data_IF_523057731334
#
_entry.id   IF_523057731334
#
_cell.length_a   1.000
_cell.length_b   1.000
_cell.length_c   1.000
_cell.angle_alpha   90.00
_cell.angle_beta   90.00
_cell.angle_gamma   90.00
#
_symmetry.space_group_name_H-M   'P 1'
#
loop_
_entity.id
_entity.type
_entity.pdbx_description
1 polymer ?
#
# COMPACT_ATOMS: atom_id res chain seq x y z
N UNK A 1 32.61 66.21 -5.81
CA UNK A 1 31.81 64.83 -4.46
C UNK A 1 33.32 64.36 -4.05
N UNK A 2 34.12 65.14 -3.78
CA UNK A 2 35.32 64.54 -3.03
C UNK A 2 34.92 64.69 -1.53
N UNK A 3 34.96 63.48 -0.48
CA UNK A 3 34.71 63.44 0.80
C UNK A 3 36.10 62.90 1.37
N UNK A 4 37.13 63.70 2.11
CA UNK A 4 38.01 62.99 3.09
C UNK A 4 37.15 63.10 4.34
N UNK A 5 37.52 62.24 4.91
CA UNK A 5 37.81 62.78 6.30
C UNK A 5 38.98 62.10 7.04
N UNK A 6 39.93 62.93 7.45
CA UNK A 6 40.75 63.12 8.77
C UNK A 6 40.40 61.91 10.00
N UNK A 7 42.05 61.70 10.54
CA UNK A 7 42.46 60.35 11.07
C UNK A 7 42.13 61.03 12.91
N UNK A 8 41.20 60.19 13.32
CA UNK A 8 41.37 60.43 15.12
C UNK A 8 41.60 58.93 15.83
N UNK A 9 42.71 59.68 16.49
CA UNK A 9 43.27 59.26 17.48
C UNK A 9 43.41 57.83 18.60
N UNK A 10 44.89 57.22 18.43
CA UNK A 10 45.04 56.00 19.58
C UNK A 10 44.35 56.11 20.35
N UNK A 11 43.63 55.49 21.09
CA UNK A 11 43.83 55.03 22.68
C UNK A 11 44.52 53.72 22.93
N UNK A 12 44.94 54.16 24.03
CA UNK A 12 45.61 52.59 24.44
C UNK A 12 44.35 52.30 25.42
N UNK A 13 44.55 50.65 25.37
CA UNK A 13 43.75 49.79 25.70
C UNK A 13 44.38 48.96 26.58
N UNK A 14 44.23 48.28 27.89
CA UNK A 14 44.94 48.36 28.79
C UNK A 14 44.54 46.15 28.31
N UNK A 15 45.59 45.62 28.61
CA UNK A 15 45.61 44.11 28.35
C UNK A 15 44.78 42.99 29.54
N UNK A 16 43.96 42.34 28.73
CA UNK A 16 43.13 41.12 29.68
C UNK A 16 43.91 40.34 30.66
N UNK A 17 43.91 40.11 31.66
CA UNK A 17 44.63 39.61 33.11
C UNK A 17 44.18 38.35 32.11
N UNK A 18 44.97 37.07 32.65
CA UNK A 18 45.34 35.54 32.40
C UNK A 18 43.86 34.75 33.10
N UNK A 19 43.79 33.47 32.41
CA UNK A 19 42.72 32.82 32.21
C UNK A 19 42.49 31.70 33.93
N UNK A 20 41.67 31.83 34.47
CA UNK A 20 41.48 30.94 35.97
C UNK A 20 41.77 29.54 35.31
N UNK A 21 42.04 28.82 35.98
CA UNK A 21 42.14 27.75 36.12
C UNK A 21 41.08 26.48 36.32
N UNK A 22 40.44 25.65 35.49
CA UNK A 22 39.30 24.89 35.55
C UNK A 22 39.01 24.17 36.73
N UNK A 23 37.92 23.72 37.00
CA UNK A 23 37.80 23.16 38.02
C UNK A 23 37.61 22.01 38.03
N UNK A 24 37.99 21.18 38.56
CA UNK A 24 38.49 19.17 38.22
C UNK A 24 36.60 18.51 38.39
N UNK A 25 37.10 17.94 37.52
CA UNK A 25 35.47 16.90 37.30
C UNK A 25 35.79 15.56 38.31
N UNK A 26 34.78 15.27 39.35
CA UNK A 26 34.30 14.35 39.71
C UNK A 26 33.97 13.21 38.90
N UNK A 27 35.13 11.81 38.87
CA UNK A 27 35.68 10.80 38.28
C UNK A 27 33.79 9.85 38.14
N UNK A 28 32.91 9.90 37.31
CA UNK A 28 31.77 8.77 36.76
C UNK A 28 32.38 7.89 36.10
N UNK A 29 31.96 6.69 36.28
CA UNK A 29 32.64 5.31 35.63
C UNK A 29 31.51 5.10 34.49
N UNK A 30 31.98 5.25 33.39
CA UNK A 30 31.49 5.17 32.52
C UNK A 30 31.94 3.22 31.82
N UNK A 31 31.09 2.97 32.35
CA UNK A 31 30.34 1.12 32.23
C UNK A 31 29.27 1.00 32.14
N UNK A 32 28.82 1.34 30.77
CA UNK A 32 27.77 1.45 29.82
C UNK A 32 27.85 -0.28 29.44
N UNK A 33 27.31 -1.50 29.44
CA UNK A 33 27.08 -2.20 28.83
C UNK A 33 26.63 -2.02 27.27
N UNK A 34 27.24 -3.18 25.91
CA UNK A 34 27.27 -2.69 24.59
C UNK A 34 25.69 -2.86 24.28
N UNK A 35 24.71 -2.20 23.28
CA UNK A 35 23.78 -1.82 23.40
C UNK A 35 23.94 -3.46 22.11
N UNK A 36 23.30 -4.16 22.30
CA UNK A 36 22.89 -5.11 21.03
C UNK A 36 21.89 -5.00 20.26
N UNK A 37 22.00 -5.08 19.01
CA UNK A 37 20.61 -4.69 18.14
C UNK A 37 19.84 -5.74 18.12
N UNK A 38 18.53 -5.03 18.07
CA UNK A 38 17.57 -5.32 18.86
C UNK A 38 16.69 -6.36 17.28
N UNK A 39 16.82 -7.63 16.87
CA UNK A 39 16.43 -8.09 15.68
C UNK A 39 14.77 -7.56 15.80
N UNK A 40 14.29 -7.08 14.80
CA UNK A 40 12.76 -7.29 14.18
C UNK A 40 12.27 -8.82 13.97
N UNK A 41 11.22 -9.23 15.06
CA UNK A 41 10.99 -10.60 15.40
C UNK A 41 9.16 -10.52 14.73
N UNK A 42 9.23 -10.88 13.26
CA UNK A 42 7.66 -10.46 12.83
C UNK A 42 6.18 -11.62 13.95
N UNK A 43 6.79 -12.81 14.64
CA UNK A 43 5.95 -13.01 16.00
C UNK A 43 6.29 -12.63 17.08
N UNK A 44 6.94 -11.28 17.75
CA UNK A 44 7.32 -10.76 18.60
C UNK A 44 6.07 -10.03 19.25
N UNK A 45 5.05 -11.07 19.71
CA UNK A 45 3.66 -9.84 20.51
C UNK A 45 4.02 -9.44 22.08
N UNK A 46 5.20 -9.13 22.46
CA UNK A 46 5.58 -8.94 23.45
C UNK A 46 5.33 -6.96 23.08
N UNK A 47 4.38 -6.88 23.15
CA UNK A 47 4.05 -5.46 23.58
C UNK A 47 4.45 -4.59 25.30
N UNK A 48 5.06 -5.38 25.96
CA UNK A 48 5.07 -4.54 26.85
C UNK A 48 6.43 -3.63 27.31
N UNK A 49 7.03 -3.35 26.24
CA UNK A 49 7.72 -1.88 26.16
C UNK A 49 7.48 -1.14 25.09
N UNK A 50 7.15 0.03 25.60
CA UNK A 50 6.72 1.33 25.18
C UNK A 50 7.99 1.20 24.28
N UNK A 51 7.59 1.65 23.04
CA UNK A 51 8.84 2.85 22.20
C UNK A 51 8.97 3.85 22.20
N UNK A 52 9.47 4.17 23.24
CA UNK A 52 10.18 5.78 23.81
C UNK A 52 11.57 5.69 23.40
N UNK A 53 11.55 6.81 22.34
CA UNK A 53 13.09 6.94 21.92
C UNK A 53 12.91 9.09 22.61
N UNK A 54 13.63 8.63 23.74
CA UNK A 54 13.97 9.95 24.44
C UNK A 54 15.15 10.77 23.33
N UNK A 55 14.61 11.43 22.69
CA UNK A 55 15.96 12.40 22.19
C UNK A 55 16.02 13.55 23.40
N UNK A 56 17.11 13.96 23.44
CA UNK A 56 17.66 14.83 24.14
C UNK A 56 17.43 16.66 23.96
N UNK A 57 16.59 17.08 24.39
CA UNK A 57 16.22 18.21 23.72
C UNK A 57 17.17 19.09 24.05
N UNK A 58 17.22 19.85 22.44
CA UNK A 58 17.70 20.80 23.09
C UNK A 58 17.03 22.20 23.88
N UNK A 59 18.07 23.24 24.11
CA UNK A 59 17.22 24.18 25.21
C UNK A 59 16.69 25.14 24.79
N UNK A 60 15.33 24.52 25.03
CA UNK A 60 14.03 25.32 24.83
C UNK A 60 12.53 25.17 23.77
N UNK A 61 12.60 23.30 23.77
CA UNK A 61 10.94 23.26 23.07
C UNK A 61 10.96 22.03 23.82
N UNK A 62 9.68 21.86 24.11
CA UNK A 62 8.60 20.52 24.75
C UNK A 62 8.90 19.56 23.61
N UNK A 63 9.06 18.04 24.15
CA UNK A 63 9.09 17.01 23.25
C UNK A 63 7.82 16.84 22.81
N UNK A 64 7.64 16.63 21.61
CA UNK A 64 7.06 16.22 20.86
C UNK A 64 6.74 14.95 20.91
N UNK A 65 6.51 14.55 21.23
CA UNK A 65 6.34 12.79 21.71
C UNK A 65 5.16 12.19 20.36
N UNK A 66 5.73 12.10 19.32
CA UNK A 66 5.07 11.07 18.53
C UNK A 66 4.89 9.53 18.75
N UNK A 67 3.55 9.30 19.78
CA UNK A 67 3.08 8.22 19.75
C UNK A 67 2.75 7.37 19.02
N UNK A 68 2.57 6.64 18.49
CA UNK A 68 2.33 5.61 17.36
C UNK A 68 1.21 4.96 18.46
N UNK A 69 -0.16 4.83 18.36
CA UNK A 69 -1.03 4.17 19.45
C UNK A 69 -0.54 2.26 19.09
N UNK A 70 -0.03 2.14 19.99
CA UNK A 70 0.25 0.45 19.58
C UNK A 70 1.05 0.00 18.93
N UNK A 71 2.09 1.05 18.50
CA UNK A 71 3.42 1.07 17.30
C UNK A 71 3.30 1.07 16.20
N UNK A 72 4.12 0.51 15.18
CA UNK A 72 3.81 0.51 13.68
C UNK A 72 2.70 -0.42 13.08
N UNK A 73 2.37 -1.63 13.57
CA UNK A 73 1.36 -2.63 13.17
C UNK A 73 0.03 -1.94 13.32
N UNK A 74 -0.10 -1.61 14.50
CA UNK A 74 -1.73 -0.74 15.08
C UNK A 74 -1.89 0.42 14.11
N UNK A 75 -0.71 1.08 13.99
CA UNK A 75 -0.58 2.70 13.08
C UNK A 75 -1.36 2.05 11.61
N UNK A 76 -0.52 0.75 10.92
CA UNK A 76 -0.88 0.65 9.72
C UNK A 76 -2.30 0.42 9.94
N UNK A 77 -2.78 -0.69 10.91
CA UNK A 77 -3.94 -1.34 10.74
C UNK A 77 -5.27 -0.04 10.96
N UNK A 78 -4.75 0.62 11.77
CA UNK A 78 -5.89 1.84 12.16
C UNK A 78 -6.35 2.92 10.69
N UNK A 79 -4.47 3.59 10.00
CA UNK A 79 -4.82 4.10 9.04
C UNK A 79 -4.99 2.70 7.31
N UNK A 80 -5.22 1.43 7.87
CA UNK A 80 -5.84 0.64 6.77
C UNK A 80 -7.39 1.03 6.54
N UNK A 81 -8.14 0.99 8.08
CA UNK A 81 -9.67 1.39 8.28
C UNK A 81 -10.25 2.65 7.23
N UNK A 82 -9.51 3.60 6.74
CA UNK A 82 -9.93 4.74 5.72
C UNK A 82 -10.45 4.06 4.53
N UNK A 83 -10.14 2.67 4.27
CA UNK A 83 -10.18 2.47 2.53
C UNK A 83 -11.19 0.83 2.96
N UNK A 84 -12.10 0.97 2.06
CA UNK A 84 -13.51 0.62 1.76
C UNK A 84 -13.56 -1.16 1.27
N UNK A 85 -12.21 -1.05 0.58
CA UNK A 85 -12.12 -2.37 -0.07
C UNK A 85 -11.10 -3.17 -0.12
N UNK A 86 -11.26 -4.61 0.28
CA UNK A 86 -10.58 -6.00 1.13
C UNK A 86 -8.97 -5.32 -0.03
N UNK A 87 -9.45 -5.78 -1.33
CA UNK A 87 -8.33 -5.81 -2.20
C UNK A 87 -7.31 -4.17 -2.46
N UNK A 88 -8.09 -3.56 -2.02
CA UNK A 88 -7.20 -2.34 -1.64
C UNK A 88 -6.45 -2.48 0.12
N UNK A 89 -7.03 -2.50 0.94
CA UNK A 89 -6.18 -2.84 2.09
C UNK A 89 -5.51 -3.76 1.99
N UNK A 90 -5.56 -5.16 1.58
CA UNK A 90 -4.52 -5.69 1.37
C UNK A 90 -3.34 -5.38 -0.08
N UNK A 91 -3.59 -5.18 -0.99
CA UNK A 91 -2.77 -3.88 -1.51
C UNK A 91 -1.74 -3.06 -0.61
N UNK A 92 -2.48 -2.61 -0.20
CA UNK A 92 -2.04 -1.09 0.79
C UNK A 92 -0.83 -1.46 1.79
N UNK A 93 -1.35 -2.74 2.66
CA UNK A 93 -0.53 -3.59 3.48
C UNK A 93 0.33 -4.32 3.58
N UNK A 94 0.51 -4.52 1.95
CA UNK A 94 1.95 -5.31 1.34
C UNK A 94 3.18 -4.24 1.19
N UNK A 95 2.18 -3.03 0.37
CA UNK A 95 3.27 -2.32 0.13
C UNK A 95 3.77 -1.12 0.92
N UNK A 96 3.44 -1.30 2.33
CA UNK A 96 3.40 -0.42 3.25
C UNK A 96 4.40 -0.95 4.22
N UNK A 97 4.54 -2.66 4.05
CA UNK A 97 4.69 -3.40 4.91
C UNK A 97 6.57 -3.55 4.74
N UNK A 98 6.41 -3.70 2.96
CA UNK A 98 7.61 -3.39 2.30
C UNK A 98 8.39 -2.19 2.57
N UNK A 99 7.60 -0.84 2.62
CA UNK A 99 8.83 -0.03 2.89
C UNK A 99 9.28 0.05 4.39
N UNK A 100 8.64 -0.48 5.25
CA UNK A 100 8.90 -0.55 6.97
C UNK A 100 10.12 -1.61 6.56
N UNK A 101 10.15 -2.99 6.15
CA UNK A 101 11.33 -4.12 5.87
C UNK A 101 12.24 -3.14 5.76
N UNK A 102 11.95 -1.92 4.40
CA UNK A 102 13.21 -1.47 3.78
C UNK A 102 14.17 -0.14 5.07
N UNK A 103 13.05 0.08 5.41
CA UNK A 103 13.36 0.96 6.55
C UNK A 103 14.43 0.22 7.72
N UNK A 104 14.05 -0.92 7.92
CA UNK A 104 14.71 -1.50 9.07
C UNK A 104 15.79 -2.06 8.31
N UNK A 105 15.96 -2.76 7.51
CA UNK A 105 17.20 -2.97 6.55
C UNK A 105 18.12 -1.81 6.67
N UNK A 106 18.02 -0.91 6.36
CA UNK A 106 18.86 0.33 6.44
C UNK A 106 19.21 0.74 7.57
N UNK A 107 18.32 0.39 8.97
CA UNK A 107 18.84 1.07 10.12
C UNK A 107 17.64 2.47 10.05
N UNK A 108 16.83 2.55 9.19
CA UNK A 108 16.12 3.92 9.32
C UNK A 108 14.75 4.00 10.09
N UNK A 109 14.44 4.91 11.51
CA UNK A 109 13.26 4.88 11.56
C UNK A 109 12.12 5.67 11.12
N UNK A 110 10.55 4.84 11.13
CA UNK A 110 10.16 5.38 9.82
C UNK A 110 9.44 6.42 10.31
N UNK A 111 9.19 7.16 11.71
CA UNK A 111 8.77 8.00 12.03
C UNK A 111 10.35 9.18 11.62
N UNK A 112 11.53 8.98 11.39
CA UNK A 112 12.42 10.18 10.88
C UNK A 112 12.93 10.04 9.62
N UNK A 113 12.26 9.11 8.54
CA UNK A 113 12.27 9.23 6.98
C UNK A 113 12.56 10.45 6.50
N UNK A 114 13.47 10.42 5.88
CA UNK A 114 13.84 11.81 4.93
C UNK A 114 13.17 11.68 3.51
N UNK A 115 13.06 12.44 2.44
CA UNK A 115 12.85 12.41 1.55
C UNK A 115 14.09 11.66 0.61
N UNK A 116 14.74 11.65 1.10
CA UNK A 116 16.58 10.78 0.67
C UNK A 116 16.30 9.85 0.83
N UNK A 117 15.73 9.12 1.79
CA UNK A 117 15.15 7.55 1.90
C UNK A 117 14.43 7.24 1.11
N UNK A 118 13.18 7.96 0.95
CA UNK A 118 12.00 7.71 -0.34
C UNK A 118 13.01 7.52 -1.72
N UNK A 119 13.77 8.62 -2.00
CA UNK A 119 14.21 8.44 -3.39
C UNK A 119 15.17 7.11 -3.21
N UNK A 120 16.04 7.05 -2.15
CA UNK A 120 16.51 5.82 -2.39
C UNK A 120 15.91 4.44 -2.35
N UNK A 121 14.87 4.87 -1.51
CA UNK A 121 13.51 3.15 -1.80
C UNK A 121 13.03 3.62 -3.86
N UNK A 122 12.86 4.60 -4.02
CA UNK A 122 12.60 4.84 -5.02
C UNK A 122 13.66 4.26 -6.38
N UNK A 123 15.01 4.40 -5.95
CA UNK A 123 15.89 3.77 -7.32
C UNK A 123 15.63 2.39 -7.12
N UNK A 124 15.97 1.72 -5.70
CA UNK A 124 15.75 0.10 -5.87
C UNK A 124 14.28 -0.31 -6.47
N UNK A 125 13.28 0.21 -6.08
CA UNK A 125 12.36 0.05 -7.22
C UNK A 125 12.70 0.18 -8.29
N UNK A 126 12.92 1.11 -9.10
CA UNK A 126 13.83 1.14 -10.32
C UNK A 126 14.66 0.22 -11.21
N UNK A 127 15.76 -0.57 -10.10
CA UNK A 127 16.45 -1.54 -10.30
C UNK A 127 16.32 -2.81 -9.84
N UNK A 128 15.05 -3.19 -9.86
CA UNK A 128 14.53 -4.39 -9.08
C UNK A 128 14.32 -5.03 -10.29
N UNK A 129 15.16 -6.62 -9.90
CA UNK A 129 15.43 -7.84 -11.23
C UNK A 129 14.42 -8.92 -10.51
N UNK A 130 13.35 -9.28 -11.76
CA UNK A 130 13.15 -8.50 -13.01
C UNK A 130 12.21 -7.32 -12.16
N UNK A 131 12.24 -6.39 -13.91
CA UNK A 131 12.01 -4.97 -13.89
C UNK A 131 10.20 -5.01 -13.06
N UNK A 132 10.54 -4.07 -12.38
CA UNK A 132 8.59 -3.75 -11.66
C UNK A 132 7.89 -2.89 -12.51
N UNK A 133 6.48 -3.55 -12.86
CA UNK A 133 5.60 -2.54 -13.64
C UNK A 133 5.70 -0.81 -13.31
N UNK A 134 5.87 -0.12 -14.12
CA UNK A 134 5.79 1.40 -14.02
C UNK A 134 4.44 1.43 -12.90
N UNK A 135 3.37 0.82 -13.30
CA UNK A 135 2.05 0.82 -12.26
C UNK A 135 2.71 1.05 -10.71
N UNK A 136 3.13 -0.22 -10.49
CA UNK A 136 3.15 -1.21 -9.34
C UNK A 136 4.07 -0.17 -8.61
N UNK A 137 5.60 0.08 -9.66
CA UNK A 137 6.45 1.09 -8.74
C UNK A 137 5.68 2.59 -8.36
N UNK A 138 4.21 2.79 -9.22
CA UNK A 138 3.80 4.30 -8.76
C UNK A 138 3.09 4.25 -7.50
N UNK A 139 2.12 3.00 -7.24
CA UNK A 139 1.39 2.54 -6.52
C UNK A 139 2.11 2.15 -4.97
N UNK A 140 3.35 1.84 -5.25
CA UNK A 140 4.27 1.62 -3.58
C UNK A 140 4.38 3.05 -3.13
N UNK A 141 5.01 3.90 -4.31
CA UNK A 141 5.29 5.30 -3.61
C UNK A 141 4.11 6.03 -3.27
N UNK A 142 2.85 6.01 -3.62
CA UNK A 142 1.48 6.17 -3.45
C UNK A 142 1.20 6.07 -2.06
N UNK A 143 1.17 4.63 -1.68
CA UNK A 143 1.08 3.94 -0.32
C UNK A 143 1.86 5.17 0.52
N UNK A 144 2.72 5.05 0.01
CA UNK A 144 4.13 5.47 1.35
C UNK A 144 3.37 6.76 1.56
N UNK A 145 3.39 7.86 0.54
CA UNK A 145 2.98 8.98 0.77
C UNK A 145 1.65 9.12 1.56
N UNK A 146 0.44 8.08 1.36
CA UNK A 146 -0.69 8.15 1.93
C UNK A 146 -0.61 8.02 3.33
N UNK A 147 0.24 7.07 3.78
CA UNK A 147 0.63 6.57 5.30
C UNK A 147 0.95 7.63 6.11
N UNK A 148 1.78 8.39 5.31
CA UNK A 148 2.57 9.79 5.92
C UNK A 148 1.79 10.97 6.08
N UNK A 149 0.83 11.00 5.22
CA UNK A 149 -0.29 12.19 5.28
C UNK A 149 -1.44 11.72 5.84
N UNK A 150 -1.74 10.27 6.49
CA UNK A 150 -2.47 10.29 7.62
C UNK A 150 -1.90 10.27 8.72
N UNK A 151 -0.91 10.07 9.15
CA UNK A 151 -0.30 10.52 10.02
C UNK A 151 0.06 12.32 10.38
N UNK A 152 0.10 12.60 9.52
CA UNK A 152 0.66 14.01 9.95
C UNK A 152 -0.67 14.89 9.82
N UNK A 153 -1.68 14.51 9.03
CA UNK A 153 -3.19 15.00 9.27
C UNK A 153 -3.70 14.33 11.17
N UNK A 154 -3.04 13.80 11.58
CA UNK A 154 -3.32 13.41 13.06
C UNK A 154 -2.10 13.58 13.88
N UNK A 155 -1.59 14.49 13.53
CA UNK A 155 -0.18 15.38 14.31
C UNK A 155 0.76 14.66 14.55
N UNK A 156 0.67 13.10 14.57
CA UNK A 156 1.58 12.39 15.13
C UNK A 156 2.72 12.28 14.06
N UNK A 157 2.90 12.53 12.94
CA UNK A 157 3.97 13.07 12.03
C UNK A 157 4.39 14.43 12.01
N UNK A 158 5.69 15.18 11.60
CA UNK A 158 5.86 16.78 11.39
C UNK A 158 6.22 17.09 10.24
N UNK A 159 6.09 15.81 9.29
CA UNK A 159 5.74 16.00 7.53
C UNK A 159 5.76 14.34 7.09
N UNK A 160 5.71 14.85 5.80
CA UNK A 160 5.54 13.41 4.74
C UNK A 160 6.67 13.60 4.17
N UNK A 161 7.56 12.29 4.05
CA UNK A 161 8.79 12.32 3.26
C UNK A 161 8.64 11.96 2.14
N UNK A 162 7.31 11.44 1.42
CA UNK A 162 7.47 11.66 0.34
C UNK A 162 5.84 12.30 -0.96
N UNK A 163 5.70 13.45 -0.01
CA UNK A 163 4.95 14.44 -0.54
C UNK A 163 5.74 14.90 -1.85
N UNK A 164 6.80 15.35 -1.75
CA UNK A 164 7.50 15.86 -2.97
C UNK A 164 8.27 14.60 -4.09
N UNK A 165 8.35 13.63 -3.59
CA UNK A 165 8.75 12.35 -4.52
C UNK A 165 8.18 12.15 -6.07
N UNK A 166 9.05 12.58 -7.05
CA UNK A 166 9.09 11.97 -8.11
C UNK A 166 8.42 10.63 -8.69
N UNK A 167 7.34 10.41 -9.23
CA UNK A 167 6.42 8.88 -9.10
C UNK A 167 6.74 8.47 -10.62
N UNK A 168 6.61 7.25 -11.11
CA UNK A 168 6.94 7.05 -12.72
C UNK A 168 5.46 7.60 -13.57
N UNK A 169 5.73 8.31 -14.44
CA UNK A 169 4.72 8.58 -15.22
C UNK A 169 4.06 7.04 -15.77
N UNK A 170 2.43 7.53 -15.46
CA UNK A 170 2.17 6.38 -16.34
C UNK A 170 1.49 6.66 -17.41
N UNK A 171 2.05 5.58 -18.53
CA UNK A 171 1.25 6.25 -20.02
C UNK A 171 -0.13 5.88 -19.83
N UNK A 172 -0.87 6.71 -20.77
CA UNK A 172 -2.48 6.84 -20.44
C UNK A 172 -2.96 5.19 -21.50
N UNK A 173 -1.99 4.45 -21.61
CA UNK A 173 -2.81 3.56 -22.32
C UNK A 173 -3.43 2.55 -21.20
N UNK A 174 -4.55 2.16 -21.56
CA UNK A 174 -4.58 0.69 -20.99
C UNK A 174 -3.60 -0.03 -21.57
N UNK A 175 -2.87 -0.83 -20.97
CA UNK A 175 -1.96 -2.40 -21.33
C UNK A 175 -2.87 -3.44 -22.37
N UNK A 176 -3.76 -3.21 -22.09
CA UNK A 176 -4.75 -4.31 -22.61
C UNK A 176 -5.16 -3.91 -23.84
N UNK A 177 -4.45 -5.09 -25.02
CA UNK A 177 -4.85 -4.73 -26.45
C UNK A 177 -6.25 -5.60 -26.30
N UNK A 178 -6.92 -4.48 -27.37
CA UNK A 178 -8.13 -4.93 -27.39
C UNK A 178 -8.42 -5.78 -28.74
N UNK A 179 -9.60 -7.23 -28.66
CA UNK A 179 -9.71 -8.05 -29.40
C UNK A 179 -10.12 -7.47 -30.76
N UNK A 180 -9.58 -8.08 -32.17
CA UNK A 180 -10.34 -7.42 -33.01
C UNK A 180 -11.06 -8.34 -33.09
N UNK A 181 -12.11 -8.42 -33.97
CA UNK A 181 -13.63 -8.55 -34.51
C UNK A 181 -13.13 -10.28 -34.54
N UNK A 182 -12.61 -10.67 -35.55
CA UNK A 182 -12.04 -11.82 -35.79
C UNK A 182 -11.80 -13.05 -34.38
N UNK A 183 -10.84 -12.53 -33.85
CA UNK A 183 -9.61 -12.65 -32.40
C UNK A 183 -11.52 -13.17 -31.47
N UNK A 184 -12.00 -11.86 -31.48
CA UNK A 184 -13.35 -12.34 -30.59
C UNK A 184 -14.01 -13.38 -30.82
N UNK A 185 -14.29 -13.53 -32.17
CA UNK A 185 -15.13 -14.86 -33.05
C UNK A 185 -14.79 -15.77 -32.62
N UNK A 186 -13.36 -15.98 -32.86
CA UNK A 186 -12.60 -17.51 -32.75
C UNK A 186 -12.48 -17.35 -30.79
N UNK A 187 -13.04 -16.53 -30.40
CA UNK A 187 -12.84 -16.92 -28.49
C UNK A 187 -14.24 -17.34 -27.94
N UNK A 188 -15.20 -16.61 -28.69
CA UNK A 188 -16.45 -17.15 -28.67
C UNK A 188 -16.88 -18.73 -29.11
N UNK A 189 -16.25 -19.30 -30.19
CA UNK A 189 -16.13 -20.58 -30.46
C UNK A 189 -15.27 -21.41 -29.87
N UNK A 190 -14.40 -20.85 -29.28
CA UNK A 190 -13.73 -21.92 -28.53
C UNK A 190 -13.92 -21.91 -27.01
N UNK A 191 -15.31 -21.00 -26.60
CA UNK A 191 -15.48 -20.78 -25.73
C UNK A 191 -16.84 -21.83 -25.33
N UNK A 192 -17.70 -21.73 -26.52
CA UNK A 192 -18.40 -22.45 -27.01
C UNK A 192 -18.51 -24.08 -26.60
N UNK A 193 -17.27 -24.38 -27.64
CA UNK A 193 -15.94 -25.90 -27.94
C UNK A 193 -16.09 -26.62 -25.95
N UNK A 194 -15.71 -25.50 -25.16
CA UNK A 194 -15.19 -25.40 -23.83
C UNK A 194 -16.41 -25.87 -22.88
N UNK A 195 -17.48 -25.40 -23.18
CA UNK A 195 -18.85 -25.64 -22.51
C UNK A 195 -19.58 -24.73 -22.46
N UNK A 196 -20.61 -24.75 -21.61
CA UNK A 196 -21.64 -23.68 -21.57
C UNK A 196 -21.38 -22.74 -20.48
N UNK A 197 -20.55 -23.31 -19.36
CA UNK A 197 -19.81 -22.23 -18.42
C UNK A 197 -19.24 -21.17 -19.24
N UNK A 198 -17.90 -21.55 -19.68
CA UNK A 198 -17.07 -20.91 -20.68
C UNK A 198 -17.92 -20.04 -21.69
N UNK A 199 -18.79 -20.73 -22.23
CA UNK A 199 -19.55 -19.68 -23.45
C UNK A 199 -20.18 -18.71 -22.90
N UNK A 200 -21.08 -18.34 -21.30
CA UNK A 200 -21.70 -17.46 -20.68
C UNK A 200 -20.73 -16.50 -20.21
N UNK A 201 -19.35 -16.67 -19.86
CA UNK A 201 -18.41 -16.13 -19.70
C UNK A 201 -18.07 -15.36 -20.05
N UNK A 202 -17.71 -15.70 -21.47
CA UNK A 202 -17.25 -15.12 -22.76
C UNK A 202 -17.76 -14.18 -23.40
N UNK A 203 -19.25 -14.40 -23.35
CA UNK A 203 -20.15 -13.64 -23.86
C UNK A 203 -20.64 -12.69 -22.99
N UNK A 204 -20.62 -12.80 -21.84
CA UNK A 204 -20.85 -11.38 -21.05
C UNK A 204 -19.72 -10.56 -20.53
N UNK A 205 -18.82 -10.82 -21.09
CA UNK A 205 -17.29 -9.99 -20.47
C UNK A 205 -17.39 -8.96 -21.92
N UNK A 206 -17.59 -10.07 -23.36
CA UNK A 206 -17.58 -9.30 -24.35
C UNK A 206 -18.49 -8.18 -25.24
N UNK A 207 -19.88 -8.52 -24.69
CA UNK A 207 -21.08 -7.71 -24.75
C UNK A 207 -21.35 -6.49 -23.85
N UNK A 208 -21.07 -7.34 -23.15
CA UNK A 208 -21.40 -5.87 -21.53
C UNK A 208 -20.19 -5.27 -21.15
N UNK A 209 -18.88 -5.50 -21.42
CA UNK A 209 -17.62 -5.14 -20.88
C UNK A 209 -17.76 -4.97 -19.43
N UNK A 210 -18.04 -5.45 -18.56
CA UNK A 210 -18.54 -6.06 -17.37
C UNK A 210 -16.97 -6.30 -16.80
N UNK A 211 -16.42 -6.32 -15.74
CA UNK A 211 -14.58 -6.44 -15.31
C UNK A 211 -15.36 -8.28 -14.38
N UNK A 212 -14.08 -9.17 -14.79
CA UNK A 212 -14.28 -10.29 -14.27
C UNK A 212 -14.72 -10.43 -12.89
N UNK A 213 -14.29 -9.59 -11.71
CA UNK A 213 -14.69 -9.14 -10.74
C UNK A 213 -16.17 -8.82 -10.73
N UNK A 214 -16.88 -8.04 -11.43
CA UNK A 214 -18.29 -7.76 -11.69
C UNK A 214 -19.03 -8.91 -11.79
N UNK A 215 -18.17 -10.21 -12.91
CA UNK A 215 -19.14 -11.29 -13.00
C UNK A 215 -18.70 -12.08 -11.89
N UNK A 216 -18.04 -12.39 -10.89
CA UNK A 216 -17.88 -13.16 -9.91
C UNK A 216 -18.55 -13.21 -8.77
N UNK A 217 -18.81 -11.66 -9.00
CA UNK A 217 -19.90 -11.08 -7.39
C UNK A 217 -21.66 -11.17 -8.08
N UNK A 218 -21.69 -11.45 -9.19
CA UNK A 218 -22.84 -11.92 -9.75
C UNK A 218 -24.01 -13.06 -9.45
N UNK A 219 -24.88 -13.07 -8.94
CA UNK A 219 -25.92 -14.02 -8.72
C UNK A 219 -26.59 -14.15 -9.62
N UNK A 220 -27.89 -15.51 -9.37
CA UNK A 220 -28.87 -15.61 -10.29
C UNK A 220 -30.10 -14.82 -10.25
N UNK A 221 -30.45 -13.96 -8.75
CA UNK A 221 -31.01 -13.01 -8.05
C UNK A 221 -30.65 -11.68 -8.57
N UNK A 222 -29.96 -11.36 -9.80
CA UNK A 222 -29.36 -10.38 -9.89
C UNK A 222 -29.87 -10.29 -11.60
N UNK A 223 -30.78 -11.36 -12.04
CA UNK A 223 -31.09 -11.51 -13.56
C UNK A 223 -32.76 -10.72 -13.15
N UNK A 224 -32.60 -9.74 -14.06
CA UNK A 224 -34.08 -9.31 -14.31
C UNK A 224 -34.31 -9.08 -15.55
N UNK A 225 -35.70 -8.72 -15.64
CA UNK A 225 -36.04 -7.92 -17.04
C UNK A 225 -36.43 -6.34 -17.00
N UNK A 226 -36.19 -5.83 -17.51
CA UNK A 226 -36.52 -4.01 -18.14
C UNK A 226 -36.60 -4.13 -19.26
N UNK A 227 -38.17 -2.99 -19.27
CA UNK A 227 -38.80 -3.34 -20.66
C UNK A 227 -38.86 -4.04 -21.79
N UNK A 228 -38.69 -5.43 -21.37
CA UNK A 228 -38.82 -6.58 -22.10
C UNK A 228 -37.52 -7.68 -22.39
N UNK A 229 -36.25 -6.33 -22.29
CA UNK A 229 -35.04 -6.83 -22.44
C UNK A 229 -34.62 -7.49 -21.06
N UNK A 230 -33.75 -8.81 -21.13
CA UNK A 230 -32.96 -9.75 -19.98
C UNK A 230 -31.81 -8.44 -19.54
N UNK A 231 -31.74 -8.24 -18.39
CA UNK A 231 -30.78 -7.60 -17.54
C UNK A 231 -29.88 -8.06 -16.64
N UNK A 232 -29.17 -7.97 -16.00
CA UNK A 232 -28.20 -7.96 -15.21
C UNK A 232 -27.35 -7.26 -13.93
N UNK A 233 -27.79 -6.85 -12.95
CA UNK A 233 -27.45 -5.92 -12.05
C UNK A 233 -26.42 -6.03 -11.32
N UNK A 234 -25.46 -4.80 -11.54
CA UNK A 234 -24.15 -5.34 -10.67
C UNK A 234 -23.66 -4.22 -10.01
N UNK A 235 -23.11 -4.63 -8.90
CA UNK A 235 -22.01 -3.82 -8.14
C UNK A 235 -20.63 -3.51 -8.39
N UNK A 236 -20.61 -1.96 -9.54
CA UNK A 236 -19.51 -1.46 -9.73
C UNK A 236 -18.28 -1.22 -8.74
N UNK A 237 -17.41 -0.72 -9.19
CA UNK A 237 -16.25 0.12 -7.93
C UNK A 237 -16.79 1.13 -7.33
N UNK A 238 -16.71 1.50 -6.34
CA UNK A 238 -17.36 2.10 -5.16
C UNK A 238 -18.86 1.93 -4.75
N UNK A 239 -19.02 1.01 -5.20
CA UNK A 239 -20.28 0.54 -4.46
C UNK A 239 -21.83 1.31 -5.06
N UNK A 240 -21.07 1.81 -6.65
CA UNK A 240 -22.19 1.92 -7.66
C UNK A 240 -22.87 0.89 -8.05
N UNK A 241 -24.34 0.66 -8.24
CA UNK A 241 -25.05 -0.19 -9.02
C UNK A 241 -24.99 0.45 -10.47
N UNK A 242 -25.48 -0.65 -11.37
CA UNK A 242 -25.32 -0.85 -12.82
C UNK A 242 -25.68 -1.91 -13.53
N UNK A 243 -27.23 -1.57 -14.29
CA UNK A 243 -27.75 -2.80 -15.13
C UNK A 243 -27.42 -2.89 -16.02
N UNK A 244 -27.02 -3.67 -16.68
CA UNK A 244 -26.86 -4.18 -18.13
C UNK A 244 -27.31 -4.95 -18.78
N UNK A 245 -28.01 -4.74 -20.18
CA UNK A 245 -28.83 -5.64 -20.79
C UNK A 245 -28.02 -6.91 -21.35
N UNK A 246 -28.85 -7.91 -21.71
CA UNK A 246 -28.04 -9.10 -22.20
C UNK A 246 -28.66 -9.31 -23.79
N UNK A 247 -27.88 -10.08 -24.45
CA UNK A 247 -28.29 -10.42 -25.25
C UNK A 247 -29.32 -11.72 -25.36
N UNK A 248 -30.53 -11.85 -25.95
CA UNK A 248 -31.37 -12.97 -26.05
C UNK A 248 -30.87 -14.23 -25.59
N UNK A 249 -29.81 -14.49 -27.04
CA UNK A 249 -28.89 -15.37 -26.88
C UNK A 249 -27.73 -16.29 -25.64
N UNK A 250 -27.31 -14.86 -24.99
CA UNK A 250 -26.11 -15.31 -23.99
C UNK A 250 -27.84 -15.59 -22.96
N UNK A 251 -28.67 -14.71 -22.73
CA UNK A 251 -30.24 -15.04 -21.44
C UNK A 251 -30.11 -16.50 -21.91
N UNK A 252 -30.85 -16.89 -22.79
CA UNK A 252 -30.72 -18.75 -22.92
C UNK A 252 -30.18 -19.11 -22.78
N UNK A 253 -28.84 -19.22 -22.45
CA UNK A 253 -27.47 -19.93 -22.49
C UNK A 253 -27.76 -20.07 -20.80
N UNK A 254 -27.77 -18.62 -20.11
CA UNK A 254 -28.06 -18.31 -18.55
C UNK A 254 -28.70 -19.36 -17.82
N UNK A 255 -29.95 -19.15 -18.66
CA UNK A 255 -31.38 -20.30 -18.14
C UNK A 255 -31.02 -21.56 -18.39
N UNK A 256 -30.49 -22.04 -19.17
CA UNK A 256 -29.65 -23.45 -19.92
C UNK A 256 -29.18 -23.71 -18.47
N UNK A 257 -27.55 -23.20 -18.38
CA UNK A 257 -27.04 -23.29 -16.95
C UNK A 257 -27.44 -23.33 -15.84
N UNK A 258 -28.41 -22.39 -15.47
CA UNK A 258 -29.14 -22.47 -14.20
C UNK A 258 -29.97 -23.12 -13.80
N UNK A 259 -30.51 -24.16 -15.28
CA UNK A 259 -31.30 -24.98 -14.32
C UNK A 259 -32.70 -25.17 -13.74
N UNK A 260 -33.50 -24.11 -13.76
CA UNK A 260 -34.30 -23.54 -12.86
C UNK A 260 -33.89 -22.57 -11.51
N UNK A 261 -32.82 -22.49 -11.07
CA UNK A 261 -31.78 -21.98 -9.65
C UNK A 261 -32.26 -20.86 -9.99
N UNK A 262 -32.72 -19.82 -9.08
CA UNK A 262 -33.14 -18.62 -8.89
C UNK A 262 -31.90 -18.22 -7.79
N UNK A 263 -31.04 -18.66 -7.25
CA UNK A 263 -30.26 -18.01 -5.97
C UNK A 263 -28.26 -18.38 -6.09
N UNK A 264 -28.23 -17.97 -5.19
CA UNK A 264 -26.78 -17.90 -5.15
C UNK A 264 -25.93 -17.48 -6.35
N UNK A 265 -24.67 -17.76 -6.68
CA UNK A 265 -23.75 -17.01 -7.68
C UNK A 265 -23.80 -17.86 -9.02
N UNK A 266 -24.00 -16.68 -9.74
CA UNK A 266 -24.54 -16.96 -11.03
C UNK A 266 -23.55 -17.85 -11.95
N UNK A 267 -22.58 -17.93 -11.91
CA UNK A 267 -21.38 -18.98 -12.11
C UNK A 267 -20.96 -19.96 -10.82
N UNK A 268 -20.87 -21.19 -10.93
CA UNK A 268 -20.37 -22.01 -10.03
C UNK A 268 -19.00 -22.41 -10.38
N UNK A 269 -18.22 -22.39 -9.39
CA UNK A 269 -16.85 -23.40 -9.84
C UNK A 269 -17.20 -25.28 -9.88
N UNK A 270 -16.38 -25.45 -10.84
CA UNK A 270 -16.41 -27.13 -11.32
C UNK A 270 -15.51 -27.85 -9.70
N UNK A 271 -15.27 -27.63 -9.24
CA UNK A 271 -14.52 -27.90 -8.18
C UNK A 271 -15.10 -27.92 -6.73
N UNK A 272 -14.90 -28.59 -5.98
CA UNK A 272 -15.84 -28.80 -4.30
C UNK A 272 -15.26 -27.92 -3.62
N UNK A 273 -14.52 -26.82 -3.83
CA UNK A 273 -13.90 -26.27 -2.72
C UNK A 273 -14.86 -24.69 -3.32
N UNK A 274 -16.13 -24.53 -2.59
CA UNK A 274 -17.02 -23.47 -2.59
C UNK A 274 -16.31 -22.67 -1.30
N UNK A 275 -15.05 -22.01 -1.32
CA UNK A 275 -14.78 -20.87 -0.54
C UNK A 275 -15.50 -19.69 -1.17
N UNK A 276 -16.41 -19.66 -0.80
CA UNK A 276 -17.13 -18.48 -1.18
C UNK A 276 -16.96 -17.48 -1.05
N UNK A 277 -16.46 -16.60 -2.29
CA UNK A 277 -16.04 -14.80 -2.16
C UNK A 277 -17.51 -14.66 -1.62
N UNK A 278 -17.79 -13.94 -0.04
CA UNK A 278 -18.24 -13.33 0.85
C UNK A 278 -18.75 -12.22 -0.29
N UNK A 279 -20.29 -12.72 -0.73
CA UNK A 279 -21.39 -11.16 -0.81
C UNK A 279 -21.13 -10.41 0.33
N UNK A 280 -20.91 -9.29 -0.45
CA UNK A 280 -20.83 -8.28 0.35
C UNK A 280 -22.77 -8.21 0.98
N UNK A 281 -23.05 -8.94 1.90
CA UNK A 281 -24.09 -8.15 2.57
C UNK A 281 -23.65 -7.40 3.27
N UNK A 282 -24.79 -6.37 3.39
CA UNK A 282 -24.38 -5.10 4.29
C UNK A 282 -24.43 -5.13 6.02
N UNK A 283 -24.15 -6.43 6.03
CA UNK A 283 -23.70 -6.77 7.64
C UNK A 283 -22.27 -7.09 8.17
N UNK A 284 -21.81 -6.39 9.02
CA UNK A 284 -20.43 -6.48 9.63
C UNK A 284 -19.58 -7.73 10.33
N UNK A 285 -18.06 -7.80 10.19
CA UNK A 285 -17.52 -8.49 11.45
C UNK A 285 -17.30 -9.83 10.97
N UNK A 286 -15.98 -10.65 11.27
CA UNK A 286 -15.01 -10.02 11.98
C UNK A 286 -14.05 -11.58 11.21
N UNK A 287 -12.27 -11.25 11.40
CA UNK A 287 -11.39 -12.14 12.11
C UNK A 287 -11.22 -13.46 10.60
N UNK A 288 -9.78 -13.04 10.26
CA UNK A 288 -8.74 -14.67 9.68
C UNK A 288 -7.44 -14.36 9.93
N UNK A 289 -6.81 -15.15 10.82
CA UNK A 289 -5.33 -15.13 11.09
C UNK A 289 -4.66 -15.78 9.80
N UNK A 290 -3.30 -14.88 10.05
CA UNK A 290 -2.85 -15.26 8.98
C UNK A 290 -1.48 -15.82 9.38
N UNK A 291 -1.09 -17.12 8.54
CA UNK A 291 0.08 -17.80 8.36
C UNK A 291 1.16 -17.16 8.10
N UNK A 292 2.39 -17.55 8.55
CA UNK A 292 3.51 -17.13 7.90
C UNK A 292 4.05 -17.45 6.72
N UNK A 293 4.96 -16.87 6.41
CA UNK A 293 5.53 -17.16 4.97
C UNK A 293 7.00 -17.33 5.29
N UNK A 294 7.36 -18.26 4.38
CA UNK A 294 9.00 -18.40 4.19
C UNK A 294 10.03 -17.66 3.86
N UNK A 295 11.18 -17.23 4.80
CA UNK A 295 11.76 -16.07 4.57
C UNK A 295 12.25 -17.02 2.98
N UNK A 296 12.93 -16.66 1.91
CA UNK A 296 14.12 -16.43 0.93
C UNK A 296 15.39 -16.24 1.70
N UNK A 297 16.32 -17.76 1.02
CA UNK A 297 17.65 -18.07 1.82
C UNK A 297 18.59 -16.94 1.39
N UNK A 298 19.98 -16.51 2.15
CA UNK A 298 20.55 -15.57 1.91
C UNK A 298 21.00 -15.50 0.94
N UNK A 299 21.58 -14.67 -0.32
CA UNK A 299 21.81 -15.05 -0.95
C UNK A 299 23.60 -13.64 -0.81
N UNK A 300 24.17 -14.06 0.29
CA UNK A 300 25.37 -13.35 0.72
C UNK A 300 26.31 -14.21 0.86
N UNK A 301 27.28 -14.92 -0.62
CA UNK A 301 28.28 -15.30 -1.00
C UNK A 301 28.87 -15.61 -2.24
N UNK A 302 29.54 -14.22 -2.81
CA UNK A 302 30.36 -14.65 -3.72
C UNK A 302 30.51 -13.12 -4.58
N UNK A 303 31.92 -12.30 -3.73
CA UNK A 303 32.80 -11.70 -4.11
C UNK A 303 33.77 -11.81 -3.35
N UNK A 304 34.77 -12.99 -3.51
CA UNK A 304 36.29 -12.75 -3.72
C UNK A 304 36.83 -13.82 -4.35
N UNK A 305 37.05 -13.31 -5.98
CA UNK A 305 37.80 -14.15 -6.66
C UNK A 305 38.54 -13.03 -7.92
#
# INVERSE_FOLDING_TARGET
>A
MTDEPTPLAVTDRPDPEPPDTPPTTPDQDHSQPPITPVMWDPQNTDNTTPGKIILPGGPGGGALTIAWPGGLEAAMQIWLRAYTSPNTRDAYRRDVQRWFAWCHDYGIEVADARRGDVDAYRAELDDHDPPLAPRTRRRRLAVISSFYTYWLIEDALPRNPAAHVRRPRQPDQPSSIALTRPQAADLIAAADADGLRSAIITRLLLETGMRVSELCGAGADDLGSTSGHRTLDIVRKGGKTATLPITPATAHLIDRYLNGRTDGPLLRTSGAKSDGVPRRSTAATSATSYAAWPSKPDCRTRCAR
#
